data_IF_685882964099
#
_entry.id   IF_685882964099
#
_cell.length_a   1.000
_cell.length_b   1.000
_cell.length_c   1.000
_cell.angle_alpha   90.00
_cell.angle_beta   90.00
_cell.angle_gamma   90.00
#
_symmetry.space_group_name_H-M   'P 1'
#
loop_
_entity.id
_entity.type
_entity.pdbx_description
1 polymer ?
#
# COMPACT_ATOMS: atom_id res chain seq x y z
N UNK A 1 22.29 27.42 7.35
CA UNK A 1 22.18 27.56 5.29
C UNK A 1 22.32 26.16 5.20
N UNK A 2 20.79 25.47 5.53
CA UNK A 2 19.93 24.83 4.39
C UNK A 2 21.20 24.72 3.06
N UNK A 3 20.99 23.79 2.36
CA UNK A 3 20.27 23.15 1.36
C UNK A 3 20.11 21.60 1.70
N UNK A 4 18.70 20.95 1.64
CA UNK A 4 17.89 19.27 1.76
C UNK A 4 18.14 18.82 0.21
N UNK A 5 18.85 18.14 0.19
CA UNK A 5 18.65 17.29 -1.17
C UNK A 5 17.06 16.62 -1.29
N UNK A 6 15.93 17.38 -1.41
CA UNK A 6 14.89 16.64 -1.62
C UNK A 6 14.58 16.60 -2.79
N UNK A 7 14.07 15.50 -4.04
CA UNK A 7 13.26 15.55 -4.57
C UNK A 7 12.37 13.99 -4.26
N UNK A 8 11.16 13.85 -4.07
CA UNK A 8 10.32 14.33 -5.33
C UNK A 8 8.72 14.45 -4.46
N UNK A 9 8.25 15.55 -4.51
CA UNK A 9 7.33 15.37 -4.39
C UNK A 9 6.46 16.83 -4.97
N UNK A 10 5.87 16.47 -6.21
CA UNK A 10 4.90 17.30 -6.34
C UNK A 10 4.29 16.65 -8.12
N UNK A 11 3.06 16.25 -7.42
CA UNK A 11 1.71 15.45 -8.72
C UNK A 11 0.12 15.53 -7.89
N UNK A 12 0.06 16.70 -7.42
CA UNK A 12 -1.14 17.75 -7.09
C UNK A 12 -2.72 16.95 -8.00
N UNK A 13 -3.72 16.54 -7.69
CA UNK A 13 -5.23 16.77 -8.60
C UNK A 13 -6.00 15.66 -8.70
N UNK A 14 -6.67 15.67 -7.76
CA UNK A 14 -7.75 15.13 -7.42
C UNK A 14 -8.37 13.27 -8.30
N UNK A 15 -7.98 12.37 -7.66
CA UNK A 15 -8.51 11.43 -7.30
C UNK A 15 -7.77 10.50 -6.44
N UNK A 16 -8.80 10.21 -5.07
CA UNK A 16 -8.61 9.55 -3.53
C UNK A 16 -7.49 9.07 -3.49
N UNK A 17 -6.54 10.00 -2.95
CA UNK A 17 -4.65 9.01 -2.34
C UNK A 17 -5.03 7.62 -2.33
N UNK A 18 -4.70 6.65 -3.50
CA UNK A 18 -4.54 5.20 -2.97
C UNK A 18 -3.61 4.82 -2.31
N UNK A 19 -3.52 4.71 -1.07
CA UNK A 19 -2.21 4.39 -0.09
C UNK A 19 -2.26 2.88 -0.42
N UNK A 20 -0.49 2.88 -0.97
CA UNK A 20 0.06 1.52 -1.63
C UNK A 20 0.71 0.98 -0.31
N UNK A 21 1.28 -0.02 0.14
CA UNK A 21 2.59 -0.49 0.94
C UNK A 21 3.74 -0.43 0.39
N UNK A 22 4.61 0.16 1.11
CA UNK A 22 5.99 0.37 0.85
C UNK A 22 6.47 -1.15 0.46
N UNK A 23 7.58 -1.56 -0.33
CA UNK A 23 8.31 -2.40 -0.31
C UNK A 23 8.55 -3.44 0.65
N UNK A 24 9.49 -2.92 1.83
CA UNK A 24 9.76 -3.08 3.41
C UNK A 24 8.68 -3.76 4.04
N UNK A 25 7.17 -2.79 3.45
CA UNK A 25 6.25 -2.95 4.73
C UNK A 25 5.53 -4.09 4.01
N UNK A 26 5.42 -4.55 2.59
CA UNK A 26 5.10 -5.73 1.87
C UNK A 26 5.94 -6.91 2.42
N UNK A 27 7.13 -6.94 2.72
CA UNK A 27 7.85 -7.93 2.74
C UNK A 27 7.92 -8.53 4.05
N UNK A 28 7.19 -7.55 5.07
CA UNK A 28 7.39 -7.71 6.59
C UNK A 28 5.53 -8.63 6.61
N UNK A 29 4.89 -8.25 5.57
CA UNK A 29 3.69 -9.33 5.43
C UNK A 29 3.53 -10.20 4.76
N UNK A 30 4.05 -10.29 3.53
CA UNK A 30 4.16 -11.19 2.23
C UNK A 30 4.51 -12.79 3.48
N UNK A 31 5.38 -13.40 3.58
CA UNK A 31 5.33 -14.36 4.39
C UNK A 31 4.28 -14.87 5.43
N UNK A 32 3.51 -14.20 6.06
CA UNK A 32 2.34 -14.74 6.97
C UNK A 32 1.12 -14.88 5.91
N UNK A 33 0.83 -14.43 4.35
CA UNK A 33 -0.47 -14.87 3.47
C UNK A 33 -0.23 -16.55 3.76
N UNK A 34 -1.48 -16.95 3.64
CA UNK A 34 -1.70 -18.28 3.23
C UNK A 34 -1.78 -18.26 1.83
N UNK A 35 -0.40 -19.08 1.21
CA UNK A 35 -0.58 -19.68 0.07
C UNK A 35 -0.61 -20.79 -1.11
N UNK A 36 -1.62 -21.60 0.19
CA UNK A 36 -2.59 -22.50 -0.39
C UNK A 36 -3.85 -22.74 -0.52
N UNK A 37 -4.70 -21.51 -0.67
CA UNK A 37 -5.94 -21.29 -0.46
C UNK A 37 -6.78 -21.96 -1.33
N UNK A 38 -7.73 -22.70 -1.48
CA UNK A 38 -8.60 -23.21 -2.62
C UNK A 38 -9.66 -21.80 -2.92
N UNK A 39 -9.81 -21.76 -3.96
CA UNK A 39 -10.88 -20.96 -4.65
C UNK A 39 -9.76 -20.28 -5.44
N UNK A 40 -10.48 -18.90 -6.26
CA UNK A 40 -9.86 -17.60 -7.22
C UNK A 40 -8.18 -17.45 -6.26
N UNK A 41 -7.35 -17.25 -7.03
CA UNK A 41 -6.24 -17.17 -6.92
C UNK A 41 -6.64 -15.50 -7.17
N UNK A 42 -5.84 -15.06 -5.83
CA UNK A 42 -5.59 -13.71 -5.41
C UNK A 42 -4.39 -13.00 -6.40
N UNK A 43 -5.03 -12.31 -7.37
CA UNK A 43 -3.99 -11.75 -8.76
C UNK A 43 -2.88 -10.58 -8.60
N UNK A 44 -3.32 -9.79 -7.33
CA UNK A 44 -2.63 -8.81 -6.51
C UNK A 44 -2.58 -8.83 -5.12
N UNK A 45 -2.38 -9.57 -4.04
CA UNK A 45 -2.51 -9.67 -2.60
C UNK A 45 -1.82 -8.30 -2.39
N UNK A 46 -0.71 -7.93 -2.70
CA UNK A 46 -0.63 -6.22 -2.19
C UNK A 46 -1.47 -5.68 -2.39
N UNK A 47 -1.78 -5.38 -3.57
CA UNK A 47 -3.25 -4.53 -4.16
C UNK A 47 -4.28 -4.55 -2.94
N UNK A 48 -4.91 -5.90 -2.76
CA UNK A 48 -5.91 -5.80 -1.77
C UNK A 48 -5.52 -5.46 -0.65
N UNK A 49 -4.43 -5.84 0.43
CA UNK A 49 -3.91 -5.95 1.35
C UNK A 49 -3.97 -4.10 1.92
N UNK A 50 -2.76 -3.46 0.46
CA UNK A 50 -3.14 -2.15 0.69
C UNK A 50 -4.35 -1.62 0.98
N UNK A 51 -5.83 -1.48 -0.01
CA UNK A 51 -6.80 -0.97 0.52
C UNK A 51 -7.37 -1.51 1.62
N UNK A 52 -7.04 -2.62 2.51
CA UNK A 52 -7.73 -3.07 3.56
C UNK A 52 -6.78 -1.94 4.81
N UNK A 53 -5.30 -2.18 4.69
CA UNK A 53 -4.65 -1.26 5.60
C UNK A 53 -5.33 0.33 5.38
N UNK A 54 -5.34 0.90 4.26
CA UNK A 54 -5.96 2.23 4.21
C UNK A 54 -7.32 2.46 4.79
N UNK A 55 -8.48 1.30 4.68
CA UNK A 55 -9.54 1.70 5.39
C UNK A 55 -9.36 1.80 6.75
N UNK A 56 -8.68 0.59 7.53
CA UNK A 56 -8.38 0.77 8.77
C UNK A 56 -7.88 1.78 9.22
N UNK A 57 -6.92 2.65 8.16
CA UNK A 57 -6.01 3.89 8.76
C UNK A 57 -6.43 5.16 8.74
N UNK A 58 -7.58 5.17 7.86
CA UNK A 58 -8.84 6.48 7.60
C UNK A 58 -9.58 6.34 8.19
N UNK A 59 -10.32 5.18 8.58
CA UNK A 59 -11.72 5.29 8.78
C UNK A 59 -12.36 5.09 7.46
N UNK A 60 -13.60 4.66 7.00
CA UNK A 60 -14.84 4.39 6.13
C UNK A 60 -15.45 5.77 6.20
N UNK A 61 -15.39 6.98 5.04
CA UNK A 61 -16.10 7.69 5.00
C UNK A 61 -17.77 7.82 5.36
#
# INVERSE_FOLDING_TARGET
MLIQESPVEEGLGMAGSLFWLSDAAWAAIEPHLPKNQPGARRVDDRRVISGIVHMLKCGGR
#
